data_IF_200292141835
#
_entry.id   IF_200292141835
#
_cell.length_a   1.000
_cell.length_b   1.000
_cell.length_c   1.000
_cell.angle_alpha   90.00
_cell.angle_beta   90.00
_cell.angle_gamma   90.00
#
_symmetry.space_group_name_H-M   'P 1'
#
loop_
_entity.id
_entity.type
_entity.pdbx_description
1 polymer ?
#
# COMPACT_ATOMS: atom_id res chain seq x y z
N UNK A 1 12.24 10.39 3.98
CA UNK A 1 12.97 11.58 3.94
C UNK A 1 14.15 11.47 5.12
N UNK A 2 13.92 11.36 6.09
CA UNK A 2 14.49 11.86 7.29
C UNK A 2 15.58 10.34 7.28
N UNK A 3 15.45 9.25 6.95
CA UNK A 3 16.04 8.08 7.06
C UNK A 3 17.37 8.20 5.98
N UNK A 4 16.85 8.55 4.64
CA UNK A 4 17.98 8.51 3.66
C UNK A 4 18.59 9.62 3.96
N UNK A 5 18.14 10.64 4.24
CA UNK A 5 19.46 12.08 4.55
C UNK A 5 20.30 11.91 6.02
N UNK A 6 19.90 10.94 7.19
CA UNK A 6 20.44 10.57 8.09
C UNK A 6 22.11 9.33 7.27
N UNK A 7 21.28 8.38 6.43
CA UNK A 7 22.27 7.62 5.45
C UNK A 7 23.06 7.90 4.97
N UNK A 8 23.23 9.16 3.87
CA UNK A 8 23.43 10.26 3.49
C UNK A 8 24.73 10.80 4.02
N UNK A 9 24.56 11.55 5.31
CA UNK A 9 25.23 12.24 6.09
C UNK A 9 26.17 11.50 6.74
N UNK A 10 26.12 9.68 7.01
CA UNK A 10 27.15 8.70 7.96
C UNK A 10 27.37 8.14 6.61
N UNK A 11 27.03 8.36 5.33
CA UNK A 11 27.60 7.05 4.31
C UNK A 11 27.51 5.98 4.26
N UNK A 12 26.34 5.63 4.43
CA UNK A 12 25.39 4.38 4.62
C UNK A 12 24.75 4.28 3.31
N UNK A 13 25.02 3.24 2.68
CA UNK A 13 24.26 2.51 1.60
C UNK A 13 23.15 2.16 1.66
N UNK A 14 22.13 2.49 0.94
CA UNK A 14 20.73 2.30 0.89
C UNK A 14 20.12 1.22 -0.23
N UNK A 15 18.87 0.14 0.17
CA UNK A 15 18.55 -0.57 -0.67
C UNK A 15 16.92 -0.44 -0.17
N UNK A 16 16.32 -0.23 -1.22
CA UNK A 16 14.81 -0.36 -1.45
C UNK A 16 14.26 -1.69 -1.44
N UNK A 17 13.27 -2.07 -0.71
CA UNK A 17 12.58 -3.31 -1.04
C UNK A 17 11.03 -2.73 -1.07
N UNK A 18 10.26 -3.78 -1.92
CA UNK A 18 9.19 -3.45 -2.33
C UNK A 18 8.69 -2.06 -3.26
N UNK A 19 9.48 -2.21 -3.98
CA UNK A 19 9.54 -0.97 -5.38
C UNK A 19 8.53 -0.88 -6.32
N UNK A 20 7.99 -2.13 -6.52
CA UNK A 20 7.10 -2.57 -7.23
C UNK A 20 5.60 -2.13 -6.41
N UNK A 21 4.52 -1.86 -6.87
CA UNK A 21 3.26 -1.92 -5.75
C UNK A 21 2.79 -3.28 -6.37
N UNK A 22 2.14 -4.21 -5.54
CA UNK A 22 1.36 -5.20 -5.20
C UNK A 22 0.27 -5.27 -5.68
N UNK A 23 0.19 -4.52 -6.51
CA UNK A 23 -1.08 -4.14 -7.68
C UNK A 23 -0.95 -4.50 -8.99
N UNK A 24 -1.28 -6.04 -8.87
CA UNK A 24 -1.16 -6.21 -10.43
C UNK A 24 -1.97 -7.48 -10.20
N UNK A 25 -2.69 -7.81 -11.50
CA UNK A 25 -3.57 -9.17 -11.57
C UNK A 25 -3.33 -9.77 -10.72
N UNK A 26 -4.66 -9.88 -9.53
CA UNK A 26 -4.37 -11.00 -9.06
C UNK A 26 -4.49 -12.28 -10.70
N UNK A 27 -3.67 -13.16 -9.74
CA UNK A 27 -3.66 -14.34 -10.66
C UNK A 27 -5.46 -14.97 -10.65
N UNK A 28 -5.58 -15.38 -11.66
CA UNK A 28 -6.79 -15.39 -12.14
C UNK A 28 -7.11 -17.22 -11.10
N UNK A 29 -8.56 -16.73 -9.94
CA UNK A 29 -8.21 -17.85 -9.27
C UNK A 29 -9.29 -18.92 -9.92
N UNK A 30 -9.13 -19.72 -10.00
CA UNK A 30 -9.75 -21.42 -10.78
C UNK A 30 -9.78 -22.34 -9.27
N UNK A 31 -11.42 -22.29 -8.77
CA UNK A 31 -11.56 -22.99 -7.96
C UNK A 31 -11.06 -24.47 -8.10
N UNK A 32 -11.24 -24.70 -9.20
CA UNK A 32 -10.84 -26.63 -9.45
C UNK A 32 -9.35 -26.70 -9.46
N UNK A 33 -8.56 -25.54 -9.98
CA UNK A 33 -7.09 -25.60 -10.31
C UNK A 33 -6.65 -24.70 -9.76
N UNK A 34 -6.22 -24.52 -8.08
CA UNK A 34 -5.54 -23.11 -7.90
C UNK A 34 -4.54 -23.08 -8.31
N UNK A 35 -3.84 -21.78 -8.58
CA UNK A 35 -2.21 -21.38 -8.48
C UNK A 35 -1.54 -22.30 -7.17
N UNK A 36 -0.51 -22.57 -6.83
CA UNK A 36 0.34 -22.87 -5.86
C UNK A 36 0.09 -21.90 -4.75
N UNK A 37 0.21 -20.27 -4.80
CA UNK A 37 0.05 -19.63 -3.76
C UNK A 37 -1.35 -19.51 -3.43
N UNK A 38 -2.56 -19.09 -4.26
CA UNK A 38 -3.60 -19.87 -4.10
C UNK A 38 -3.87 -20.57 -2.45
N UNK A 39 -3.26 -22.35 -3.15
CA UNK A 39 -3.61 -23.25 -2.49
C UNK A 39 -2.68 -23.36 -1.13
N UNK A 40 -1.39 -22.50 -1.24
CA UNK A 40 -0.95 -22.55 0.18
C UNK A 40 -1.72 -21.40 1.07
N UNK A 41 -2.22 -20.35 0.25
CA UNK A 41 -3.00 -19.11 1.26
C UNK A 41 -4.49 -20.01 1.58
N UNK A 42 -5.28 -20.36 0.51
CA UNK A 42 -5.87 -21.28 1.64
C UNK A 42 -6.13 -22.47 2.53
N UNK A 43 -4.93 -23.42 2.46
CA UNK A 43 -4.80 -24.06 3.42
C UNK A 43 -3.86 -23.36 4.86
N UNK A 44 -3.22 -22.44 4.70
CA UNK A 44 -3.05 -21.63 5.71
C UNK A 44 -4.77 -21.21 6.70
N UNK A 45 -5.25 -20.78 5.54
CA UNK A 45 -6.71 -20.07 5.86
C UNK A 45 -7.71 -20.85 6.91
N UNK A 46 -7.78 -22.61 6.24
CA UNK A 46 -8.32 -23.32 6.94
C UNK A 46 -7.38 -24.07 8.42
N UNK A 47 -6.07 -23.93 8.08
CA UNK A 47 -5.97 -24.14 9.51
C UNK A 47 -5.79 -23.42 10.38
N UNK A 48 -6.64 -22.01 10.25
CA UNK A 48 -6.76 -21.39 11.36
C UNK A 48 -8.73 -21.12 12.05
N UNK A 49 -9.08 -22.28 10.88
CA UNK A 49 -10.20 -22.40 11.39
C UNK A 49 -11.43 -21.72 10.63
N UNK A 50 -11.21 -21.06 9.67
CA UNK A 50 -12.03 -20.61 8.46
C UNK A 50 -12.54 -21.98 7.27
N UNK A 51 -13.97 -21.68 6.82
CA UNK A 51 -14.15 -22.43 6.02
C UNK A 51 -13.64 -22.45 4.72
N UNK A 52 -13.34 -23.39 3.85
CA UNK A 52 -13.14 -23.45 2.55
C UNK A 52 -14.01 -22.48 1.44
N UNK A 53 -15.12 -22.47 1.56
CA UNK A 53 -16.02 -21.39 1.29
C UNK A 53 -15.82 -19.95 1.45
N UNK A 54 -15.68 -19.68 3.27
CA UNK A 54 -15.51 -17.79 3.28
C UNK A 54 -13.90 -17.68 2.96
N UNK A 55 -13.27 -18.72 2.46
CA UNK A 55 -11.58 -18.32 1.92
C UNK A 55 -11.80 -17.99 0.65
N UNK A 56 -12.49 -18.63 0.02
CA UNK A 56 -12.54 -18.47 -1.62
C UNK A 56 -13.65 -17.24 -2.38
N UNK A 57 -14.55 -17.13 -0.91
CA UNK A 57 -15.22 -15.81 -1.35
C UNK A 57 -14.52 -14.29 -1.10
N UNK A 58 -13.46 -14.23 -0.02
CA UNK A 58 -12.56 -13.44 0.40
C UNK A 58 -11.50 -13.31 -0.69
N UNK A 59 -11.36 -14.44 -1.74
CA UNK A 59 -10.48 -14.32 -3.10
C UNK A 59 -11.33 -13.54 -3.79
N UNK A 60 -12.38 -14.02 -4.15
CA UNK A 60 -13.17 -13.62 -5.12
C UNK A 60 -13.38 -11.63 -4.70
N UNK A 61 -13.63 -11.80 -3.79
CA UNK A 61 -14.37 -10.24 -3.54
C UNK A 61 -12.68 -9.23 -3.15
N UNK A 62 -11.73 -10.04 -3.23
CA UNK A 62 -9.65 -9.44 -3.22
C UNK A 62 -10.05 -8.83 -5.10
N UNK A 63 -10.25 -10.25 -5.74
CA UNK A 63 -9.75 -9.75 -6.90
C UNK A 63 -11.02 -9.02 -7.78
N UNK A 64 -11.71 -9.07 -7.46
CA UNK A 64 -12.74 -7.92 -7.64
C UNK A 64 -12.47 -6.78 -7.43
N UNK A 65 -11.88 -5.74 -6.30
CA UNK A 65 -11.36 -4.83 -5.72
C UNK A 65 -10.07 -4.40 -6.73
N UNK A 66 -8.86 -5.42 -7.05
CA UNK A 66 -8.48 -5.12 -7.64
C UNK A 66 -8.74 -4.75 -9.33
N UNK A 67 -9.53 -5.36 -9.63
CA UNK A 67 -9.81 -5.47 -10.97
C UNK A 67 -10.70 -3.80 -11.26
N UNK A 68 -11.56 -3.45 -10.08
CA UNK A 68 -12.13 -1.99 -10.00
C UNK A 68 -10.97 -1.11 -10.13
N UNK A 69 -10.36 -1.32 -9.04
CA UNK A 69 -9.04 0.01 -8.79
C UNK A 69 -8.28 0.11 -10.13
N UNK A 70 -7.81 -1.08 -10.98
CA UNK A 70 -7.11 -0.99 -12.45
C UNK A 70 -8.09 -0.32 -13.80
N UNK A 71 -9.14 -0.56 -13.44
CA UNK A 71 -10.32 -0.12 -14.46
C UNK A 71 -10.01 1.46 -13.89
N UNK A 72 -10.43 2.07 -13.10
CA UNK A 72 -10.07 3.26 -12.45
C UNK A 72 -8.48 3.87 -13.07
N UNK A 73 -7.68 3.23 -13.64
CA UNK A 73 -5.92 3.48 -13.31
C UNK A 73 -6.06 3.75 -15.00
N UNK A 74 -6.99 2.85 -15.57
CA UNK A 74 -6.92 2.57 -16.94
C UNK A 74 -6.74 3.55 -17.79
N UNK A 75 -7.52 4.37 -17.87
CA UNK A 75 -7.41 5.48 -19.09
C UNK A 75 -6.79 6.23 -19.08
N UNK A 76 -5.80 6.32 -18.05
CA UNK A 76 -4.38 7.15 -17.69
C UNK A 76 -3.21 6.13 -18.49
N UNK A 77 -3.45 5.60 -17.64
CA UNK A 77 -2.08 4.57 -17.92
C UNK A 77 -2.28 4.66 -19.82
N UNK A 78 -3.30 4.14 -20.29
CA UNK A 78 -3.39 4.59 -21.55
C UNK A 78 -2.40 5.32 -22.34
N UNK A 79 -3.58 6.46 -21.65
CA UNK A 79 -2.89 8.16 -22.17
C UNK A 79 -1.48 8.21 -22.20
N UNK A 80 -0.76 7.31 -21.55
CA UNK A 80 0.79 7.74 -21.18
C UNK A 80 1.45 6.45 -21.66
N UNK A 81 0.77 5.56 -22.17
CA UNK A 81 1.65 4.46 -22.98
C UNK A 81 2.01 3.25 -22.34
N UNK A 82 1.65 3.26 -20.36
CA UNK A 82 1.48 2.55 -19.94
C UNK A 82 0.41 1.07 -20.30
N UNK A 83 0.77 -0.07 -20.99
CA UNK A 83 -0.44 -0.71 -21.78
C UNK A 83 -0.41 -1.84 -20.60
N UNK A 84 1.14 -2.36 -20.05
CA UNK A 84 0.52 -3.54 -19.35
C UNK A 84 1.21 -3.23 -17.79
N UNK A 85 0.97 -4.00 -17.00
CA UNK A 85 0.95 -4.00 -15.63
C UNK A 85 2.75 -4.12 -15.21
N UNK A 86 3.52 -4.91 -16.24
CA UNK A 86 4.90 -4.82 -16.35
C UNK A 86 5.37 -3.65 -16.85
N UNK A 87 4.99 -2.54 -17.42
CA UNK A 87 5.29 -1.32 -17.72
C UNK A 87 4.91 -0.74 -16.29
N UNK A 88 4.41 -0.57 -15.72
CA UNK A 88 3.91 0.09 -14.61
C UNK A 88 4.80 -0.57 -13.41
N UNK A 89 5.45 -1.52 -13.12
CA UNK A 89 6.32 -2.49 -12.38
C UNK A 89 7.92 -1.34 -12.88
N UNK A 90 8.06 -1.49 -13.52
CA UNK A 90 9.48 -1.08 -14.35
C UNK A 90 9.54 0.47 -14.06
N UNK A 91 8.35 1.29 -14.76
CA UNK A 91 8.22 2.63 -14.37
C UNK A 91 8.74 2.73 -12.68
N UNK A 92 7.48 2.29 -11.93
CA UNK A 92 7.93 2.04 -10.57
C UNK A 92 9.27 1.79 -10.02
N UNK A 93 9.89 1.09 -10.87
CA UNK A 93 11.19 0.98 -9.57
C UNK A 93 12.31 1.95 -10.71
N UNK A 94 12.01 2.75 -12.02
CA UNK A 94 13.05 3.87 -12.28
C UNK A 94 12.49 4.99 -11.11
N UNK A 95 11.32 5.25 -11.14
CA UNK A 95 11.11 6.01 -10.17
C UNK A 95 11.61 6.20 -8.54
N UNK A 96 11.71 5.13 -8.37
CA UNK A 96 12.34 4.36 -6.84
C UNK A 96 13.86 4.90 -7.01
N UNK A 97 14.49 4.49 -8.23
CA UNK A 97 15.73 4.48 -8.13
C UNK A 97 16.30 5.68 -9.11
N UNK A 98 15.34 6.72 -9.42
CA UNK A 98 15.55 8.42 -9.37
C UNK A 98 15.74 8.91 -8.89
N UNK A 99 15.46 8.36 -7.44
CA UNK A 99 16.07 9.09 -6.02
C UNK A 99 17.78 9.12 -5.55
N UNK A 100 18.35 10.25 -6.00
CA UNK A 100 19.62 9.98 -5.72
C UNK A 100 20.21 9.25 -4.33
N UNK A 101 19.62 9.76 -3.24
CA UNK A 101 20.13 9.02 -2.29
C UNK A 101 19.61 7.37 -1.98
N UNK A 102 18.81 6.80 -3.24
CA UNK A 102 18.81 5.40 -3.03
C UNK A 102 19.72 4.91 -4.32
N UNK A 103 20.39 3.74 -3.37
CA UNK A 103 21.71 3.23 -4.14
C UNK A 103 21.55 1.90 -5.35
N UNK A 104 20.45 1.29 -4.45
CA UNK A 104 19.82 0.16 -5.24
C UNK A 104 18.27 -0.36 -5.07
N UNK A 105 17.60 -0.99 -5.89
CA UNK A 105 16.44 -1.69 -5.29
C UNK A 105 16.50 -3.22 -5.43
N UNK A 106 15.89 -4.26 -4.45
CA UNK A 106 15.72 -5.31 -4.30
C UNK A 106 14.78 -6.08 -5.16
N UNK A 107 14.61 -6.99 -6.35
CA UNK A 107 13.64 -7.33 -6.98
C UNK A 107 13.76 -8.54 -6.76
N UNK A 108 12.41 -9.06 -6.66
CA UNK A 108 12.27 -10.98 -7.28
C UNK A 108 12.36 -10.93 -8.93
N UNK A 109 13.05 -11.90 -8.79
CA UNK A 109 13.36 -12.89 -10.28
C UNK A 109 12.39 -13.70 -9.88
N UNK A 110 11.37 -14.04 -10.84
CA UNK A 110 10.63 -15.65 -11.03
C UNK A 110 11.12 -15.99 -12.06
N UNK A 111 11.43 -15.29 -13.08
CA UNK A 111 11.86 -15.96 -14.45
C UNK A 111 13.05 -15.38 -15.06
N UNK A 112 13.09 -15.65 -16.56
CA UNK A 112 14.15 -14.75 -16.94
C UNK A 112 13.74 -13.79 -17.78
N UNK A 113 12.43 -13.89 -18.02
CA UNK A 113 11.87 -12.73 -19.08
C UNK A 113 11.80 -11.29 -17.48
N UNK A 114 11.87 -11.76 -16.14
CA UNK A 114 11.62 -10.89 -15.40
C UNK A 114 12.91 -10.19 -15.19
N UNK A 115 14.02 -10.69 -15.58
CA UNK A 115 15.36 -10.43 -15.90
C UNK A 115 16.13 -9.36 -16.87
N UNK A 116 15.04 -9.81 -18.37
CA UNK A 116 15.22 -9.22 -19.27
C UNK A 116 14.75 -7.75 -19.47
N UNK A 117 13.47 -8.44 -18.88
CA UNK A 117 13.10 -6.67 -17.88
C UNK A 117 13.38 -5.75 -17.43
N UNK A 118 14.05 -6.24 -16.06
CA UNK A 118 14.34 -5.24 -14.99
C UNK A 118 15.91 -5.28 -15.55
N UNK A 119 16.52 -5.44 -15.87
CA UNK A 119 18.17 -5.12 -15.99
C UNK A 119 18.29 -4.28 -16.41
N UNK A 120 17.60 -4.11 -18.32
CA UNK A 120 17.73 -2.50 -18.79
C UNK A 120 17.72 -1.27 -18.09
N UNK A 121 16.88 -1.27 -17.07
CA UNK A 121 16.40 -0.24 -16.53
C UNK A 121 17.55 0.47 -15.24
N UNK A 122 18.52 -0.59 -15.10
CA UNK A 122 19.44 0.27 -14.57
C UNK A 122 20.17 1.38 -14.99
N UNK A 123 20.40 1.94 -14.27
CA UNK A 123 20.82 3.63 -14.61
C UNK A 123 19.67 4.26 -15.75
N UNK A 124 19.18 4.05 -15.99
CA UNK A 124 18.09 4.98 -17.22
C UNK A 124 17.36 6.01 -16.14
N UNK A 125 16.93 7.06 -16.41
CA UNK A 125 16.31 8.15 -15.73
C UNK A 125 14.69 7.88 -16.42
N UNK A 126 13.46 8.46 -15.76
CA UNK A 126 12.42 8.34 -16.29
C UNK A 126 12.00 9.10 -17.61
N UNK A 127 11.41 9.11 -18.25
CA UNK A 127 11.03 9.85 -19.48
C UNK A 127 9.56 11.17 -18.52
N UNK A 128 9.86 12.01 -19.66
CA UNK A 128 8.45 12.91 -19.04
C UNK A 128 7.62 12.53 -19.24
N UNK A 129 6.71 11.19 -20.10
CA UNK A 129 5.50 10.74 -20.21
C UNK A 129 5.58 9.58 -18.88
N UNK A 130 6.30 9.07 -18.73
CA UNK A 130 6.26 8.22 -17.30
C UNK A 130 6.45 9.04 -15.82
N UNK A 131 7.00 10.20 -16.23
CA UNK A 131 6.81 10.72 -14.95
C UNK A 131 5.41 11.46 -15.17
N UNK A 132 4.76 11.82 -15.68
CA UNK A 132 3.78 12.26 -16.14
C UNK A 132 2.45 11.14 -15.34
N UNK A 133 2.62 10.03 -15.92
CA UNK A 133 1.87 8.61 -15.69
C UNK A 133 1.59 8.82 -14.22
N UNK A 134 2.83 8.85 -13.82
CA UNK A 134 3.07 8.64 -12.08
C UNK A 134 2.59 9.42 -11.59
N UNK A 135 2.39 10.79 -11.67
CA UNK A 135 1.93 11.98 -11.19
C UNK A 135 0.51 11.63 -11.17
N UNK A 136 -0.09 11.78 -12.29
CA UNK A 136 -1.36 11.31 -12.57
C UNK A 136 -1.66 10.57 -11.63
N UNK A 137 -1.01 9.12 -11.53
CA UNK A 137 -1.58 7.79 -10.96
C UNK A 137 -1.86 8.63 -9.14
N UNK A 138 -0.40 9.43 -9.07
CA UNK A 138 -0.28 9.94 -7.60
C UNK A 138 -1.73 10.71 -7.32
N UNK A 139 -1.93 11.38 -7.54
CA UNK A 139 -3.26 12.44 -7.77
C UNK A 139 -4.29 11.47 -7.56
N UNK A 140 -5.29 10.65 -8.54
CA UNK A 140 -5.82 9.69 -8.69
C UNK A 140 -6.27 9.22 -7.09
N UNK A 141 -5.31 8.35 -7.10
CA UNK A 141 -4.72 7.96 -5.57
C UNK A 141 -4.93 8.22 -4.29
N UNK A 142 -4.55 9.77 -4.34
CA UNK A 142 -3.94 10.08 -3.28
C UNK A 142 -4.65 10.42 -2.01
N UNK A 143 -6.25 10.27 -2.46
CA UNK A 143 -7.17 10.78 -1.29
C UNK A 143 -7.50 9.19 -0.93
N UNK A 144 -7.27 8.04 -1.84
CA UNK A 144 -7.62 6.52 -1.25
C UNK A 144 -7.06 6.11 -0.10
N UNK A 145 -5.80 6.26 -0.08
CA UNK A 145 -5.36 5.87 1.32
C UNK A 145 -4.39 6.90 2.19
N UNK A 146 -3.95 6.56 3.67
CA UNK A 146 -3.16 6.97 4.59
C UNK A 146 -1.40 6.06 4.45
N UNK A 147 -1.09 7.30 3.73
CA UNK A 147 0.72 6.97 3.98
C UNK A 147 1.39 6.10 4.91
N UNK A 148 1.58 5.05 5.18
CA UNK A 148 2.71 4.51 5.87
C UNK A 148 3.91 5.47 6.68
N UNK A 149 3.77 5.95 8.00
CA UNK A 149 5.11 6.74 8.46
C UNK A 149 5.05 8.02 8.13
N UNK A 150 3.50 8.74 7.29
CA UNK A 150 3.22 10.13 7.28
C UNK A 150 3.14 10.75 8.49
N UNK A 151 2.91 12.07 9.01
CA UNK A 151 3.04 12.43 10.04
C UNK A 151 2.56 14.07 9.69
N UNK A 152 2.42 14.69 8.36
CA UNK A 152 2.24 15.17 8.26
C UNK A 152 0.52 16.32 8.60
N UNK A 153 -0.37 15.13 9.07
CA UNK A 153 -1.45 16.19 9.85
C UNK A 153 -1.29 15.70 10.95
N UNK A 154 -0.44 15.33 12.35
CA UNK A 154 -0.65 14.87 13.42
C UNK A 154 -0.03 16.17 14.11
N UNK A 155 0.37 17.30 13.35
CA UNK A 155 0.70 18.31 14.16
C UNK A 155 -0.45 19.57 14.32
N UNK A 156 -1.45 18.81 13.48
CA UNK A 156 -2.83 19.94 13.24
C UNK A 156 -3.65 18.99 14.44
N UNK A 157 -3.37 17.97 14.72
CA UNK A 157 -4.46 17.33 16.20
C UNK A 157 -4.61 17.48 17.42
N UNK A 158 -5.24 18.74 17.78
CA UNK A 158 -5.25 19.01 19.58
C UNK A 158 -5.05 17.87 20.38
N UNK A 159 -5.75 16.85 19.70
CA UNK A 159 -5.59 15.56 20.72
C UNK A 159 -4.37 14.21 20.44
N UNK A 160 -3.46 15.17 19.94
CA UNK A 160 -2.48 14.59 19.72
C UNK A 160 -2.83 12.77 19.09
N UNK A 161 -4.08 12.51 18.52
CA UNK A 161 -4.19 10.87 18.10
C UNK A 161 -2.91 10.70 17.27
N UNK A 162 -2.18 9.56 17.39
CA UNK A 162 -1.21 8.91 16.92
C UNK A 162 -1.75 8.83 15.11
N UNK A 163 -2.78 9.01 14.54
CA UNK A 163 -2.86 9.28 12.88
C UNK A 163 -2.06 8.04 12.34
N UNK A 164 -1.18 8.35 11.92
CA UNK A 164 -0.19 7.06 11.26
C UNK A 164 -0.37 5.77 11.77
N UNK A 165 0.22 5.78 12.95
CA UNK A 165 0.13 4.23 13.91
C UNK A 165 -1.14 3.40 13.86
N UNK A 166 -2.43 4.32 14.11
CA UNK A 166 -3.79 3.85 13.55
C UNK A 166 -4.32 3.48 12.45
N UNK A 167 -3.74 4.14 11.05
CA UNK A 167 -4.21 3.98 9.79
C UNK A 167 -3.16 2.75 9.31
N UNK A 168 -2.27 2.23 9.44
CA UNK A 168 -1.25 0.76 9.63
C UNK A 168 -1.74 0.11 10.19
N UNK A 169 -2.41 0.39 11.84
CA UNK A 169 -3.38 -0.98 12.75
C UNK A 169 -4.25 -1.51 11.95
N UNK A 170 -5.55 -0.50 11.29
CA UNK A 170 -6.27 -0.30 10.49
C UNK A 170 -5.91 -1.64 8.98
N UNK A 171 -4.69 -1.38 8.44
CA UNK A 171 -4.46 -1.60 7.34
C UNK A 171 -3.95 -3.27 7.64
N UNK A 172 -3.76 -3.29 8.63
CA UNK A 172 -3.04 -5.07 9.30
C UNK A 172 -4.40 -5.85 9.36
N UNK A 173 -5.33 -5.02 9.89
CA UNK A 173 -7.26 -5.50 10.12
C UNK A 173 -6.95 -5.77 8.53
N UNK A 174 -7.27 -5.02 8.11
CA UNK A 174 -8.34 -4.62 6.57
C UNK A 174 -7.89 -5.65 5.66
N UNK A 175 -6.37 -5.14 5.50
CA UNK A 175 -5.10 -5.46 4.40
C UNK A 175 -4.44 -6.84 4.72
N UNK A 176 -4.77 -7.14 5.34
CA UNK A 176 -3.84 -8.65 5.80
C UNK A 176 -4.14 -9.30 6.27
N UNK A 177 -5.58 -9.24 6.79
CA UNK A 177 -6.29 -10.55 7.63
C UNK A 177 -5.05 -11.01 9.23
N UNK A 178 -5.00 -9.73 9.84
CA UNK A 178 -4.21 -10.18 10.56
C UNK A 178 -4.55 -9.18 12.35
N UNK A 179 -5.71 -9.28 12.08
CA UNK A 179 -7.14 -8.77 13.38
C UNK A 179 -6.81 -8.66 14.87
N UNK A 180 -6.13 -9.83 15.09
CA UNK A 180 -5.90 -10.14 16.72
C UNK A 180 -4.75 -9.25 16.79
N UNK A 181 -3.71 -8.93 15.75
CA UNK A 181 -2.35 -8.45 15.99
C UNK A 181 -2.95 -6.85 16.26
N UNK A 182 -3.35 -6.45 15.21
CA UNK A 182 -4.14 -4.99 15.13
C UNK A 182 -4.66 -4.45 16.11
N UNK A 183 -5.55 -5.38 16.48
CA UNK A 183 -6.90 -4.80 17.96
C UNK A 183 -5.38 -5.22 19.13
N UNK A 184 -4.64 -6.14 19.12
CA UNK A 184 -3.89 -6.20 20.51
C UNK A 184 -2.74 -4.80 20.31
N UNK A 185 -2.19 -4.29 18.98
CA UNK A 185 -1.52 -3.18 19.30
C UNK A 185 -1.63 -2.24 19.08
N UNK A 186 -3.39 -1.89 18.61
CA UNK A 186 -4.07 -0.84 18.45
C UNK A 186 -4.67 -0.25 20.45
N UNK A 187 -4.97 -1.74 21.26
CA UNK A 187 -5.09 -1.57 23.11
C UNK A 187 -4.04 -1.24 23.64
N UNK A 188 -2.90 -1.21 22.96
CA UNK A 188 -1.67 -1.09 23.53
C UNK A 188 -0.79 0.36 23.39
N UNK A 189 -1.64 1.16 22.43
CA UNK A 189 -1.52 2.94 21.98
C UNK A 189 -2.01 2.98 23.53
N UNK A 190 -1.15 4.32 23.75
CA UNK A 190 -1.00 5.13 25.04
C UNK A 190 -1.95 6.39 24.55
N UNK A 191 -2.94 6.56 25.23
CA UNK A 191 -4.32 7.90 25.23
C UNK A 191 -5.46 7.17 24.43
N UNK A 192 -6.53 7.52 24.11
CA UNK A 192 -8.12 6.85 24.15
C UNK A 192 -7.86 6.75 22.68
N UNK A 193 -6.81 6.28 21.70
CA UNK A 193 -6.98 5.81 20.33
C UNK A 193 -7.38 6.65 19.30
N UNK A 194 -8.82 6.22 18.39
CA UNK A 194 -9.29 6.91 17.87
C UNK A 194 -10.39 7.60 18.56
N UNK A 195 -11.08 7.08 19.25
CA UNK A 195 -11.92 8.17 20.22
C UNK A 195 -12.41 9.28 20.42
N UNK A 196 -11.22 10.32 20.33
CA UNK A 196 -11.35 11.60 20.35
C UNK A 196 -12.14 11.95 19.02
N UNK A 197 -12.27 11.51 17.79
CA UNK A 197 -12.12 11.65 16.31
C UNK A 197 -13.75 11.69 16.60
N UNK A 198 -14.62 11.29 17.56
CA UNK A 198 -15.99 11.28 17.34
C UNK A 198 -16.75 13.03 17.73
N UNK A 199 -15.99 13.51 18.23
CA UNK A 199 -16.14 15.07 19.00
C UNK A 199 -15.11 15.85 17.85
N UNK A 200 -14.39 15.93 17.32
CA UNK A 200 -13.43 16.59 16.98
C UNK A 200 -14.01 17.21 15.90
N UNK A 201 -13.75 18.30 15.46
CA UNK A 201 -13.79 19.16 13.96
C UNK A 201 -13.29 19.09 12.44
N UNK A 202 -12.15 17.92 12.94
CA UNK A 202 -11.22 17.23 11.75
C UNK A 202 -10.22 17.81 11.34
N UNK A 203 -9.74 18.60 12.37
CA UNK A 203 -8.71 19.45 11.62
C UNK A 203 -7.72 18.79 11.19
N UNK A 204 -7.04 17.48 10.96
CA UNK A 204 -6.24 16.66 10.33
C UNK A 204 -6.91 16.26 8.76
N UNK A 205 -7.94 16.55 8.28
CA UNK A 205 -9.08 16.41 7.19
C UNK A 205 -8.18 17.43 6.42
N UNK A 206 -7.71 18.47 6.57
CA UNK A 206 -7.71 20.11 5.74
C UNK A 206 -6.01 20.13 5.57
N UNK A 207 -5.08 19.18 6.93
CA UNK A 207 -4.15 19.36 6.90
C UNK A 207 -3.41 17.97 6.49
N UNK A 208 -3.84 17.17 5.76
CA UNK A 208 -3.43 16.48 4.81
C UNK A 208 -3.07 16.59 3.03
N UNK A 209 -2.01 16.98 2.92
CA UNK A 209 -1.56 17.03 1.55
C UNK A 209 -1.99 15.97 0.63
N UNK A 210 -2.70 14.96 1.03
CA UNK A 210 -3.32 13.83 -0.35
C UNK A 210 -4.67 14.13 -0.30
N UNK A 211 -5.48 14.93 0.67
CA UNK A 211 -6.83 14.73 0.29
C UNK A 211 -7.68 13.69 0.86
N UNK A 212 -6.97 12.54 1.97
CA UNK A 212 -6.99 11.49 2.65
C UNK A 212 -8.54 12.15 4.05
N UNK A 213 -9.63 11.32 3.41
CA UNK A 213 -11.00 11.89 5.03
C UNK A 213 -10.22 10.67 6.11
N UNK A 214 -8.99 11.56 6.55
CA UNK A 214 -8.43 11.02 7.92
C UNK A 214 -9.11 10.78 8.73
N UNK A 215 -10.47 11.99 9.39
CA UNK A 215 -11.24 11.45 9.96
C UNK A 215 -11.92 10.50 10.18
N UNK A 216 -12.50 10.44 9.07
CA UNK A 216 -13.39 8.95 8.58
C UNK A 216 -13.03 7.99 8.90
N UNK A 217 -11.51 7.84 8.36
CA UNK A 217 -10.90 6.65 8.39
C UNK A 217 -10.76 6.48 9.68
N UNK A 218 -9.98 7.23 10.58
CA UNK A 218 -10.17 7.07 12.20
C UNK A 218 -11.05 6.74 13.08
N UNK A 219 -12.22 7.07 12.51
CA UNK A 219 -13.49 6.80 12.86
C UNK A 219 -13.80 5.02 12.75
N UNK A 220 -13.90 4.93 11.38
CA UNK A 220 -13.85 3.49 11.17
C UNK A 220 -12.76 2.51 11.85
N UNK A 221 -11.52 3.08 11.41
CA UNK A 221 -10.39 2.23 12.25
C UNK A 221 -10.31 2.06 14.00
N UNK A 222 -11.00 2.85 14.36
CA UNK A 222 -11.57 3.08 16.04
C UNK A 222 -12.39 1.69 16.42
N UNK A 223 -13.49 1.70 15.38
CA UNK A 223 -14.76 0.86 15.25
C UNK A 223 -14.17 -0.88 15.19
N UNK A 224 -13.09 -0.83 14.01
CA UNK A 224 -12.83 -2.12 13.67
C UNK A 224 -11.72 -2.63 14.85
N UNK A 225 -11.19 -1.82 15.49
CA UNK A 225 -9.88 -2.41 15.94
C UNK A 225 -10.53 -2.44 17.79
N UNK A 226 -11.57 -1.28 18.25
CA UNK A 226 -12.25 -1.78 19.75
C UNK A 226 -12.88 -2.98 19.64
N UNK A 227 -12.45 -3.77 21.01
CA UNK A 227 -13.90 -4.97 21.28
C UNK A 227 -15.17 -3.95 21.48
N UNK A 228 -16.12 -4.23 20.99
CA UNK A 228 -17.82 -3.43 21.36
C UNK A 228 -17.87 -4.08 23.36
#
# INVERSE_FOLDING_TARGET
EQVLAACKEHNVGTTAMKTAPGTVEADPYDPDNPSTEWAEYIERRMQRGDSREEVEQRIHDWIAEQEETFKEAAPFMEEHGITTREDLHTTAVKWALSNPDLHTACIGFEDFESIDRFMPISGTQLTRLESRALEHYRLALSSGYCRHGCTACEAACPEAVPVSTIMRYAYYFTGQGREKLAMTKYARLTGDGGSPCTACSGHCVGACPFGVNIQGNLLRAHGLLTLA
#
